data_IF_703727036659
#
_entry.id   IF_703727036659
#
_cell.length_a   1.000
_cell.length_b   1.000
_cell.length_c   1.000
_cell.angle_alpha   90.00
_cell.angle_beta   90.00
_cell.angle_gamma   90.00
#
_symmetry.space_group_name_H-M   'P 1'
#
loop_
_entity.id
_entity.type
_entity.pdbx_description
1 polymer ?
#
# COMPACT_ATOMS: atom_id res chain seq x y z
N UNK A 1 -5.37 7.89 -8.62
CA UNK A 1 -4.64 7.22 -7.38
C UNK A 1 -3.51 6.58 -7.52
N UNK A 2 -2.93 7.48 -8.51
CA UNK A 2 -1.39 7.51 -8.77
C UNK A 2 -0.29 8.29 -7.95
N UNK A 3 -0.53 8.96 -7.48
CA UNK A 3 -0.46 10.61 -6.72
C UNK A 3 0.81 10.05 -5.31
N UNK A 4 -0.56 9.61 -4.45
CA UNK A 4 0.06 8.90 -2.89
C UNK A 4 1.21 7.95 -2.92
N UNK A 5 1.89 7.80 -3.50
CA UNK A 5 3.28 7.05 -3.57
C UNK A 5 4.36 6.85 -5.03
N UNK A 6 3.51 7.30 -6.16
CA UNK A 6 4.58 7.48 -7.33
C UNK A 6 4.86 6.10 -7.70
N UNK A 7 4.04 5.35 -7.15
CA UNK A 7 4.22 3.68 -7.57
C UNK A 7 3.00 3.02 -8.56
N UNK A 8 3.20 2.31 -9.10
CA UNK A 8 2.19 1.19 -9.83
C UNK A 8 1.24 0.28 -8.80
N UNK A 9 0.55 1.14 -8.07
CA UNK A 9 -0.51 1.06 -7.25
C UNK A 9 -1.39 -0.86 -8.00
N UNK A 10 -1.29 -1.88 -7.07
CA UNK A 10 -2.07 -2.92 -6.96
C UNK A 10 -3.37 -3.14 -6.47
N UNK A 11 -3.38 -2.76 -5.69
CA UNK A 11 -4.89 -2.73 -5.25
C UNK A 11 -4.78 -1.86 -3.12
N UNK A 12 -5.96 -1.40 -2.89
CA UNK A 12 -6.47 -1.24 -1.55
C UNK A 12 -6.94 -2.01 -1.43
N UNK A 13 -5.83 -2.49 0.06
CA UNK A 13 -5.94 -3.51 0.84
C UNK A 13 -7.10 -3.88 2.06
N UNK A 14 -7.15 -2.43 2.53
CA UNK A 14 -8.28 -1.68 3.86
C UNK A 14 -7.99 -0.23 3.12
N UNK A 15 -8.97 -0.10 3.92
CA UNK A 15 -9.63 1.28 4.13
C UNK A 15 -10.91 1.24 5.55
N UNK A 16 -10.21 2.00 6.45
CA UNK A 16 -10.63 2.19 7.87
C UNK A 16 -11.30 3.51 8.47
N UNK A 17 -12.24 3.75 8.96
CA UNK A 17 -12.27 5.02 9.29
C UNK A 17 -11.80 5.14 11.20
N UNK A 18 -10.63 6.48 10.84
CA UNK A 18 -10.23 6.59 12.83
C UNK A 18 -10.68 7.63 13.46
N UNK A 19 -10.43 7.81 14.74
CA UNK A 19 -11.09 8.74 15.33
C UNK A 19 -10.74 10.55 14.80
N UNK A 20 -9.90 10.59 13.88
CA UNK A 20 -9.21 11.67 13.18
C UNK A 20 -9.18 11.48 11.83
N UNK A 21 -9.88 10.52 10.94
CA UNK A 21 -9.77 10.63 9.73
C UNK A 21 -9.77 9.38 9.26
N UNK A 22 -8.98 8.79 8.50
CA UNK A 22 -8.95 7.26 7.64
C UNK A 22 -7.70 6.57 7.69
N UNK A 23 -7.68 5.72 7.73
CA UNK A 23 -6.28 4.93 7.77
C UNK A 23 -6.72 4.15 6.21
N UNK A 24 -5.72 3.98 5.62
CA UNK A 24 -6.17 3.49 4.30
C UNK A 24 -4.47 2.64 4.16
N UNK A 25 -4.75 1.19 3.95
CA UNK A 25 -3.70 0.20 3.24
C UNK A 25 -3.79 -0.19 1.74
N UNK A 26 -2.60 0.23 1.28
CA UNK A 26 -2.49 0.17 -0.26
C UNK A 26 -1.38 -0.72 -0.57
N UNK A 27 -1.38 -1.52 -1.32
CA UNK A 27 -0.19 -2.62 -1.82
C UNK A 27 0.07 -2.10 -3.19
N UNK A 28 1.28 -2.21 -3.49
CA UNK A 28 2.09 -1.22 -4.03
C UNK A 28 3.93 -2.81 -4.45
N UNK A 29 3.43 -2.59 -6.56
CA UNK A 29 4.60 -2.97 -6.99
C UNK A 29 5.56 -2.00 -6.08
N UNK A 30 6.67 -2.27 -5.68
CA UNK A 30 7.67 -1.56 -5.04
C UNK A 30 8.93 -2.20 -6.33
N UNK A 31 9.01 -3.50 -6.98
CA UNK A 31 10.06 -3.34 -8.08
C UNK A 31 9.48 -4.73 -8.73
N UNK A 32 9.92 -4.08 -10.05
CA UNK A 32 9.55 -5.53 -11.11
C UNK A 32 10.71 -6.36 -11.12
N UNK A 33 10.40 -7.35 -11.70
CA UNK A 33 11.41 -8.48 -11.62
C UNK A 33 11.10 -9.44 -12.92
N UNK A 34 12.25 -10.29 -13.59
CA UNK A 34 11.44 -11.16 -14.14
C UNK A 34 12.04 -13.33 -13.44
N UNK A 35 11.33 -13.82 -13.67
CA UNK A 35 10.10 -13.56 -13.96
C UNK A 35 8.87 -12.34 -13.51
N UNK A 36 7.98 -12.09 -13.44
CA UNK A 36 6.87 -11.20 -13.02
C UNK A 36 6.19 -11.26 -11.98
N UNK A 37 6.39 -13.05 -11.59
CA UNK A 37 5.93 -13.27 -10.17
C UNK A 37 7.05 -13.73 -8.96
N UNK A 38 8.08 -13.16 -9.23
CA UNK A 38 8.95 -12.44 -8.45
C UNK A 38 8.91 -11.41 -7.81
N UNK A 39 8.44 -10.41 -8.35
CA UNK A 39 8.18 -9.15 -8.38
C UNK A 39 8.15 -8.81 -6.88
N UNK A 40 8.57 -7.86 -5.96
CA UNK A 40 8.63 -6.93 -4.64
C UNK A 40 7.19 -6.30 -4.62
N UNK A 41 6.62 -7.15 -3.74
CA UNK A 41 5.34 -6.01 -3.60
C UNK A 41 5.61 -5.71 -2.22
N UNK A 42 5.09 -4.20 -1.74
CA UNK A 42 4.93 -3.92 -0.72
C UNK A 42 3.78 -3.58 -0.07
N UNK A 43 2.99 -3.27 1.49
CA UNK A 43 1.79 -2.10 1.99
C UNK A 43 2.24 -1.25 2.69
N UNK A 44 1.61 -0.21 1.71
CA UNK A 44 2.18 1.12 2.74
C UNK A 44 1.01 1.30 3.14
N UNK A 45 0.54 1.73 4.51
CA UNK A 45 -0.12 2.41 5.63
C UNK A 45 -0.16 3.88 5.48
N UNK A 46 -1.29 4.40 5.34
CA UNK A 46 -1.60 5.97 4.95
C UNK A 46 -2.57 6.18 5.83
N UNK A 47 -2.23 7.63 6.92
CA UNK A 47 -3.13 8.12 7.75
C UNK A 47 -3.59 9.62 6.79
N UNK A 48 -4.83 9.54 6.72
CA UNK A 48 -5.42 10.70 5.80
C UNK A 48 -6.41 11.43 7.62
N UNK A 49 -6.42 13.13 7.23
CA UNK A 49 -7.57 13.24 7.93
C UNK A 49 -9.14 13.58 7.08
N UNK A 50 -9.93 14.02 8.13
CA UNK A 50 -11.17 13.73 7.03
C UNK A 50 -11.33 15.05 6.13
N UNK A 51 -10.73 15.50 5.99
CA UNK A 51 -10.39 16.03 4.27
C UNK A 51 -9.91 15.50 3.32
N UNK A 52 -9.28 14.29 3.64
CA UNK A 52 -8.51 13.07 2.69
C UNK A 52 -6.87 13.79 2.75
N UNK A 53 -6.18 14.48 3.32
CA UNK A 53 -4.84 15.46 3.44
C UNK A 53 -4.20 14.23 3.64
N UNK A 54 -2.77 13.90 3.33
CA UNK A 54 -1.94 12.65 4.01
C UNK A 54 -1.28 13.50 5.19
N UNK A 55 -1.49 12.80 6.77
CA UNK A 55 -1.15 13.15 8.00
C UNK A 55 0.19 12.21 7.42
N UNK A 56 0.34 10.93 7.55
CA UNK A 56 1.34 10.25 7.31
C UNK A 56 1.52 8.55 6.77
N UNK A 57 2.54 8.51 6.44
CA UNK A 57 2.70 7.59 5.50
C UNK A 57 3.82 5.89 5.83
N UNK A 58 3.66 4.78 6.27
CA UNK A 58 4.80 4.08 6.33
C UNK A 58 4.68 2.79 5.75
N UNK A 59 5.68 1.96 5.47
CA UNK A 59 5.72 1.14 4.93
C UNK A 59 5.77 -0.43 6.02
N UNK A 60 4.55 -0.90 5.85
CA UNK A 60 4.44 -1.94 6.96
C UNK A 60 4.48 -3.26 6.96
N UNK A 61 4.83 -3.38 5.41
CA UNK A 61 4.99 -5.30 5.15
C UNK A 61 5.55 -5.28 3.54
N UNK A 62 7.06 -5.97 3.52
CA UNK A 62 7.48 -6.51 1.68
C UNK A 62 7.50 -7.84 1.94
N UNK A 63 7.36 -7.94 0.89
CA UNK A 63 7.53 -9.15 0.62
C UNK A 63 7.61 -9.51 -0.72
N UNK A 64 8.05 -10.91 -1.32
CA UNK A 64 8.17 -11.32 -3.24
C UNK A 64 6.78 -11.76 -3.65
N UNK A 65 6.43 -11.54 -4.75
CA UNK A 65 4.54 -12.08 -5.14
C UNK A 65 4.31 -13.32 -5.10
N UNK A 66 3.51 -13.94 -4.90
CA UNK A 66 3.09 -15.25 -4.50
C UNK A 66 3.74 -15.68 -2.80
N UNK A 67 4.08 -14.77 -2.00
CA UNK A 67 4.70 -15.49 -1.04
C UNK A 67 3.44 -14.58 0.25
N UNK A 68 2.67 -13.26 -0.15
CA UNK A 68 1.69 -12.25 1.05
C UNK A 68 0.56 -12.87 0.75
N UNK A 69 0.11 -14.47 -0.31
CA UNK A 69 -1.59 -14.30 -0.55
C UNK A 69 -1.74 -16.05 0.63
N UNK A 70 -0.29 -16.32 1.61
CA UNK A 70 -0.62 -16.81 2.67
C UNK A 70 -0.61 -16.33 3.93
N UNK A 71 -0.93 -15.36 4.06
CA UNK A 71 -1.24 -14.51 5.36
C UNK A 71 -2.69 -14.49 5.89
#
# INVERSE_FOLDING_TARGET
MRDLTGKDTEGVTSLERSETGWLVAVEVVEAHRIPNTTDIMAVYEAELDDEGELISYRRIDRYARGQGEQR
#
